data_IF_500283176137
#
_entry.id   IF_500283176137
#
_cell.length_a   1.000
_cell.length_b   1.000
_cell.length_c   1.000
_cell.angle_alpha   90.00
_cell.angle_beta   90.00
_cell.angle_gamma   90.00
#
_symmetry.space_group_name_H-M   'P 1'
#
loop_
_entity.id
_entity.type
_entity.pdbx_description
1 polymer ?
#
# COMPACT_ATOMS: atom_id res chain seq x y z
N UNK A 1 6.99 -6.87 15.57
CA UNK A 1 7.27 -7.92 16.42
C UNK A 1 5.99 -8.88 16.19
N UNK A 2 4.63 -8.61 17.07
CA UNK A 2 3.87 -9.64 16.25
C UNK A 2 3.45 -10.13 15.39
N UNK A 3 4.06 -9.32 14.19
CA UNK A 3 3.98 -9.66 12.48
C UNK A 3 4.96 -10.69 12.44
N UNK A 4 6.17 -10.26 12.94
CA UNK A 4 7.20 -11.04 12.72
C UNK A 4 7.42 -12.68 13.05
N UNK A 5 6.50 -12.95 14.11
CA UNK A 5 6.36 -14.30 15.29
C UNK A 5 5.12 -15.25 15.20
N UNK A 6 4.75 -15.06 13.64
CA UNK A 6 3.27 -16.16 13.31
C UNK A 6 1.74 -15.39 13.24
N UNK A 7 1.88 -14.13 13.91
CA UNK A 7 0.21 -13.52 13.96
C UNK A 7 0.03 -12.96 12.54
N UNK A 8 -0.09 -14.30 11.51
CA UNK A 8 -0.75 -13.84 10.06
C UNK A 8 -2.26 -12.89 9.99
N UNK A 9 -2.31 -12.42 9.20
CA UNK A 9 -3.39 -11.67 9.08
C UNK A 9 -3.76 -10.00 9.75
N UNK A 10 -2.28 -9.77 10.29
CA UNK A 10 -2.29 -8.86 10.88
C UNK A 10 -2.61 -7.19 9.89
N UNK A 11 -3.42 -6.56 11.09
CA UNK A 11 -3.98 -5.45 10.45
C UNK A 11 -3.85 -4.30 11.38
N UNK A 12 -3.34 -2.54 10.80
CA UNK A 12 -3.41 -1.32 11.19
C UNK A 12 -3.83 -0.55 10.39
N UNK A 13 -3.74 0.67 10.91
CA UNK A 13 -4.21 1.62 10.46
C UNK A 13 -2.78 3.01 10.67
N UNK A 14 -2.49 4.35 10.10
CA UNK A 14 -1.50 4.94 10.28
C UNK A 14 -1.73 6.02 9.42
N UNK A 15 -1.61 7.44 10.23
CA UNK A 15 -2.14 8.78 9.33
C UNK A 15 -0.54 9.06 8.68
N UNK A 16 -0.52 8.75 6.74
CA UNK A 16 0.31 9.11 6.09
C UNK A 16 -0.10 9.96 4.77
N UNK A 17 0.56 10.72 3.94
CA UNK A 17 0.04 11.39 3.06
C UNK A 17 0.08 9.99 1.34
N UNK A 18 1.24 9.41 1.90
CA UNK A 18 1.27 8.22 0.75
C UNK A 18 1.54 7.37 1.43
N UNK A 19 1.72 6.19 0.63
CA UNK A 19 2.37 4.79 0.97
C UNK A 19 3.99 5.12 1.37
N UNK A 20 4.05 5.86 0.44
CA UNK A 20 5.63 6.18 1.27
C UNK A 20 6.34 6.77 2.48
N UNK A 21 5.05 7.64 2.09
CA UNK A 21 5.22 8.64 4.07
C UNK A 21 4.74 8.04 5.04
N UNK A 22 3.64 6.60 5.02
CA UNK A 22 3.61 5.54 5.72
C UNK A 22 4.89 4.66 6.70
N UNK A 23 6.05 4.58 5.81
CA UNK A 23 7.63 3.80 5.95
C UNK A 23 8.03 4.86 7.19
N UNK A 24 8.17 6.17 6.19
CA UNK A 24 8.62 7.62 7.10
C UNK A 24 7.88 7.60 8.88
N UNK A 25 6.89 7.39 8.84
CA UNK A 25 6.09 7.44 9.73
C UNK A 25 6.38 6.46 10.76
N UNK A 26 6.20 5.20 10.24
CA UNK A 26 6.92 4.24 11.25
C UNK A 26 8.30 4.32 12.16
N UNK A 27 9.26 4.41 10.88
CA UNK A 27 10.32 5.12 11.33
C UNK A 27 10.26 6.23 12.43
N UNK A 28 9.55 6.90 12.36
CA UNK A 28 9.71 8.25 13.17
C UNK A 28 8.82 7.49 14.79
N UNK A 29 7.64 6.71 14.62
CA UNK A 29 7.41 5.93 15.85
C UNK A 29 7.85 5.23 17.16
N UNK A 30 8.85 4.66 15.86
CA UNK A 30 9.95 3.35 16.23
C UNK A 30 11.13 4.12 16.99
N UNK A 31 11.55 5.32 16.74
CA UNK A 31 12.40 6.42 17.28
C UNK A 31 11.54 6.99 18.77
N UNK A 32 10.69 7.69 18.23
CA UNK A 32 9.77 8.44 19.29
C UNK A 32 9.53 6.91 20.92
N UNK A 33 9.06 5.98 20.37
CA UNK A 33 9.00 4.65 21.43
C UNK A 33 10.15 4.67 22.26
N UNK A 34 11.59 5.44 22.02
CA UNK A 34 12.76 4.81 22.67
C UNK A 34 13.36 3.34 21.96
N UNK A 35 13.16 3.11 21.28
CA UNK A 35 13.64 2.22 20.28
C UNK A 35 15.50 2.10 19.53
N UNK A 36 16.14 1.95 20.25
CA UNK A 36 17.23 2.23 19.51
C UNK A 36 17.56 1.14 18.42
N UNK A 37 16.85 1.18 17.56
CA UNK A 37 16.92 0.54 16.29
C UNK A 37 17.86 1.09 14.98
N UNK A 38 18.75 0.38 14.46
CA UNK A 38 19.69 1.40 13.51
C UNK A 38 18.43 1.27 12.26
N UNK A 39 18.21 3.24 11.48
CA UNK A 39 17.28 2.85 10.56
C UNK A 39 16.80 1.71 9.37
N UNK A 40 18.23 1.24 8.98
CA UNK A 40 18.16 0.26 8.16
C UNK A 40 17.65 -1.14 8.93
N UNK A 41 17.81 -1.14 10.26
CA UNK A 41 17.10 -2.67 10.75
C UNK A 41 15.10 -2.49 10.86
N UNK A 42 15.38 -1.22 11.09
CA UNK A 42 13.68 -0.71 11.56
C UNK A 42 12.77 -1.04 9.88
N UNK A 43 13.71 -0.13 8.91
CA UNK A 43 12.72 -0.80 7.25
C UNK A 43 13.32 -2.15 6.95
N UNK A 44 14.06 -2.75 7.70
CA UNK A 44 13.93 -4.29 7.00
C UNK A 44 13.00 -4.79 8.09
N UNK A 45 12.37 -4.71 9.14
CA UNK A 45 11.59 -5.09 10.01
C UNK A 45 9.97 -4.60 8.91
N UNK A 46 9.86 -3.43 8.60
CA UNK A 46 8.98 -2.57 8.18
C UNK A 46 8.66 -3.90 6.56
N UNK A 47 9.77 -3.59 5.69
CA UNK A 47 9.37 -4.77 4.71
C UNK A 47 9.50 -5.94 4.79
N UNK A 48 9.72 -6.61 5.97
CA UNK A 48 9.49 -8.25 6.05
C UNK A 48 8.28 -8.58 6.64
N UNK A 49 7.37 -7.49 7.59
CA UNK A 49 6.24 -7.82 8.02
C UNK A 49 5.33 -7.37 7.20
N UNK A 50 5.34 -6.47 6.64
CA UNK A 50 4.39 -5.84 5.62
C UNK A 50 3.89 -6.04 4.35
N UNK A 51 2.61 -6.90 4.02
CA UNK A 51 2.52 -7.04 2.63
C UNK A 51 2.16 -5.75 1.43
N UNK A 52 1.41 -5.48 2.05
CA UNK A 52 0.18 -4.28 1.37
C UNK A 52 0.12 -3.31 2.47
N UNK A 53 -0.25 -2.19 1.34
CA UNK A 53 -0.67 -0.64 2.06
C UNK A 53 -1.74 -0.32 0.96
N UNK A 54 -3.21 0.32 1.58
CA UNK A 54 -4.00 0.55 0.98
C UNK A 54 -4.44 2.26 1.55
N UNK A 55 -3.95 3.12 0.62
CA UNK A 55 -3.71 4.38 0.93
C UNK A 55 -5.17 4.68 0.75
N UNK A 56 -5.90 5.72 1.57
CA UNK A 56 -7.18 6.53 1.77
C UNK A 56 -6.94 7.88 1.68
N UNK A 57 -7.42 8.67 0.48
CA UNK A 57 -7.44 9.87 0.99
C UNK A 57 -8.18 10.63 0.71
N UNK A 58 -8.79 12.06 0.95
CA UNK A 58 -9.55 12.76 0.90
C UNK A 58 -9.70 13.63 -0.07
N UNK A 59 -10.62 12.78 -1.27
CA UNK A 59 -10.09 14.09 -2.68
C UNK A 59 -10.92 15.24 -2.34
N UNK A 60 -10.75 16.14 -3.15
CA UNK A 60 -11.69 17.73 -3.21
C UNK A 60 -13.09 17.33 -3.61
N UNK A 61 -13.70 17.74 -2.58
CA UNK A 61 -15.47 17.92 -2.48
C UNK A 61 -15.45 17.22 -1.47
N UNK A 62 -14.77 16.61 -0.91
CA UNK A 62 -14.46 15.47 0.35
C UNK A 62 -14.73 14.01 0.08
N UNK A 63 -15.28 13.56 -1.30
CA UNK A 63 -15.05 12.08 -0.75
C UNK A 63 -13.66 11.57 -0.30
N UNK A 64 -14.44 10.32 0.56
CA UNK A 64 -12.86 9.40 0.82
C UNK A 64 -12.59 8.34 -0.07
N UNK A 65 -11.39 8.35 -1.28
CA UNK A 65 -11.23 6.88 -1.94
C UNK A 65 -10.16 6.68 -1.96
N UNK A 66 -9.98 5.02 -1.60
CA UNK A 66 -8.68 4.49 -2.15
C UNK A 66 -7.94 5.12 -3.48
N UNK A 67 -6.90 5.26 -2.98
CA UNK A 67 -5.89 6.35 -4.26
C UNK A 67 -5.01 5.15 -4.46
N UNK A 68 -4.23 4.36 -3.61
CA UNK A 68 -3.30 3.44 -4.00
C UNK A 68 -3.28 1.82 -3.34
N UNK A 69 -3.49 1.07 -3.95
CA UNK A 69 -3.17 -0.09 -3.12
C UNK A 69 -1.64 -0.58 -3.95
N UNK A 70 -0.68 -0.86 -3.03
CA UNK A 70 0.70 -0.75 -2.96
C UNK A 70 1.08 -1.91 -2.18
N UNK A 71 2.04 -2.91 -3.34
CA UNK A 71 2.76 -4.18 -2.77
C UNK A 71 3.74 -3.42 -1.93
N UNK A 72 4.44 -3.83 -0.90
CA UNK A 72 6.02 -3.89 -0.37
C UNK A 72 6.38 -4.86 -0.74
N UNK A 73 7.79 -5.01 -1.60
CA UNK A 73 8.44 -5.61 -1.35
C UNK A 73 9.51 -6.41 -0.69
N UNK A 74 10.51 -5.63 -1.06
CA UNK A 74 11.99 -6.02 -0.17
C UNK A 74 12.48 -4.67 -0.06
N UNK A 75 13.94 -4.85 0.85
CA UNK A 75 14.47 -3.77 0.58
C UNK A 75 16.01 -3.52 -0.47
N UNK A 76 15.85 -2.58 -1.29
CA UNK A 76 16.63 -2.53 -2.36
C UNK A 76 18.12 -1.20 -1.44
N UNK A 77 19.67 -1.75 -0.87
CA UNK A 77 20.21 -1.32 -0.01
C UNK A 77 19.90 -1.03 1.48
N UNK A 78 19.54 0.57 0.91
CA UNK A 78 18.50 1.49 2.62
C UNK A 78 17.40 1.78 2.00
N UNK A 79 16.67 1.41 0.84
CA UNK A 79 15.20 1.58 0.83
C UNK A 79 14.46 0.95 0.75
N UNK A 80 13.31 0.53 1.19
CA UNK A 80 11.84 -0.48 0.98
C UNK A 80 11.08 0.08 -0.58
N UNK A 81 11.79 -1.00 -1.44
CA UNK A 81 10.95 -1.47 -2.64
C UNK A 81 9.67 -1.57 -2.47
N UNK A 82 8.63 -0.88 -3.68
CA UNK A 82 7.41 -0.97 -3.25
C UNK A 82 6.70 -0.77 -5.15
N UNK A 83 5.70 -1.31 -5.05
CA UNK A 83 4.84 -0.94 -6.46
C UNK A 83 3.55 -1.08 -6.35
N UNK A 84 2.86 0.15 -6.91
CA UNK A 84 1.41 0.20 -7.01
C UNK A 84 0.47 -0.75 -7.70
N UNK A 85 -0.35 -1.58 -7.49
CA UNK A 85 -1.27 -2.42 -7.97
C UNK A 85 -2.23 -1.50 -8.70
N UNK A 86 -2.92 -0.96 -7.74
CA UNK A 86 -3.72 -0.33 -8.32
C UNK A 86 -3.69 1.12 -7.59
N UNK A 87 -4.47 1.86 -8.61
CA UNK A 87 -4.18 3.68 -8.50
C UNK A 87 -5.64 4.15 -9.02
N UNK A 88 -6.01 5.13 -8.07
CA UNK A 88 -6.92 6.47 -8.83
C UNK A 88 -6.06 7.40 -9.02
N UNK A 89 -6.60 7.69 -10.43
CA UNK A 89 -6.53 8.33 -11.49
C UNK A 89 -7.86 9.68 -11.20
N UNK A 90 -7.14 11.00 -10.97
CA UNK A 90 -8.36 12.18 -10.81
C UNK A 90 -8.44 12.63 -13.06
N UNK A 91 -9.40 12.44 -12.63
CA UNK A 91 -9.77 12.92 -14.17
C UNK A 91 -10.00 14.27 -14.39
N UNK A 92 -10.60 14.83 -13.10
CA UNK A 92 -10.91 16.16 -13.02
C UNK A 92 -11.59 16.80 -11.79
N UNK A 93 -12.57 18.05 -11.99
CA UNK A 93 -13.18 17.98 -10.42
C UNK A 93 -14.60 18.60 -11.46
N UNK A 94 -16.13 18.56 -10.88
CA UNK A 94 -16.76 18.83 -11.56
C UNK A 94 -17.28 20.24 -10.90
N UNK A 95 -18.46 21.05 -11.38
CA UNK A 95 -18.85 22.17 -11.53
C UNK A 95 -19.26 22.54 -10.07
N UNK A 96 -19.47 21.71 -9.28
CA UNK A 96 -19.81 21.50 -7.72
C UNK A 96 -18.35 21.83 -6.94
N UNK A 97 -17.35 21.60 -7.69
CA UNK A 97 -15.45 21.28 -7.26
C UNK A 97 -15.41 19.82 -6.55
N UNK A 98 -15.81 19.03 -6.80
CA UNK A 98 -15.81 17.45 -6.43
C UNK A 98 -14.98 17.03 -7.24
N UNK A 99 -13.68 16.65 -7.23
CA UNK A 99 -13.15 15.72 -7.79
C UNK A 99 -13.58 13.99 -7.90
N UNK A 100 -13.23 13.75 -9.65
CA UNK A 100 -13.89 12.84 -9.98
C UNK A 100 -12.86 11.80 -10.80
N UNK A 101 -12.85 10.46 -11.18
CA UNK A 101 -11.96 9.99 -11.97
C UNK A 101 -12.21 8.57 -11.80
N UNK A 102 -11.30 7.15 -12.15
CA UNK A 102 -11.21 5.91 -12.00
C UNK A 102 -10.37 5.57 -11.49
N UNK A 103 -10.55 3.86 -11.42
CA UNK A 103 -9.43 3.07 -10.63
C UNK A 103 -8.54 2.47 -11.88
N UNK A 104 -7.44 2.63 -11.96
CA UNK A 104 -6.73 1.71 -12.69
C UNK A 104 -6.08 0.57 -12.29
N UNK A 105 -6.05 -0.29 -13.17
CA UNK A 105 -4.81 -1.16 -12.64
C UNK A 105 -3.47 -1.08 -13.70
N UNK A 106 -2.41 -1.37 -12.89
CA UNK A 106 -1.03 -0.81 -13.55
C UNK A 106 -0.38 -1.60 -13.95
N UNK A 107 -1.00 -3.07 -14.71
CA UNK A 107 -0.35 -4.09 -15.27
C UNK A 107 0.70 -4.98 -13.70
N UNK A 108 1.00 -4.46 -13.07
CA UNK A 108 1.65 -5.53 -12.10
C UNK A 108 0.91 -6.41 -11.22
N UNK A 109 1.45 -7.33 -11.58
CA UNK A 109 1.18 -9.05 -10.97
C UNK A 109 1.80 -9.20 -9.58
N UNK A 110 1.14 -9.11 -8.81
CA UNK A 110 1.58 -9.28 -7.21
C UNK A 110 2.25 -10.35 -6.82
N UNK A 111 3.00 -10.14 -6.17
CA UNK A 111 4.03 -11.49 -5.76
C UNK A 111 3.68 -12.44 -5.03
N UNK A 112 2.85 -12.14 -3.84
CA UNK A 112 2.35 -12.85 -3.26
C UNK A 112 0.80 -13.83 -3.69
N UNK A 113 0.74 -14.04 -5.04
CA UNK A 113 -0.51 -14.51 -5.57
C UNK A 113 -0.70 -15.97 -5.44
N UNK A 114 0.80 -17.02 -5.24
CA UNK A 114 0.41 -18.03 -4.77
C UNK A 114 0.14 -17.80 -3.29
N UNK A 115 0.39 -17.16 -2.77
CA UNK A 115 0.27 -17.26 -1.40
C UNK A 115 -1.56 -17.25 -1.09
N UNK A 116 -2.04 -16.10 -2.23
CA UNK A 116 -3.42 -16.37 -2.19
C UNK A 116 -4.34 -17.46 -3.00
N UNK A 117 -3.67 -18.17 -3.68
CA UNK A 117 -3.85 -19.24 -4.31
C UNK A 117 -4.02 -20.58 -3.24
N UNK A 118 -3.09 -20.66 -2.48
CA UNK A 118 -3.15 -21.80 -1.53
C UNK A 118 -4.05 -21.16 -0.49
N UNK A 119 -4.29 -19.94 -0.37
CA UNK A 119 -4.94 -19.45 0.92
C UNK A 119 -6.80 -19.71 -0.03
N UNK A 120 -7.05 -20.52 -1.06
CA UNK A 120 -8.32 -20.90 -1.70
C UNK A 120 -8.81 -19.17 -2.55
N UNK A 121 -8.09 -18.66 -2.34
CA UNK A 121 -8.56 -16.98 -3.02
C UNK A 121 -7.97 -16.95 -4.38
N UNK A 122 -8.96 -17.70 -5.09
CA UNK A 122 -8.73 -17.55 -7.09
C UNK A 122 -8.84 -16.54 -7.79
N UNK A 123 -7.88 -15.46 -7.73
CA UNK A 123 -8.45 -13.88 -8.65
C UNK A 123 -8.41 -14.08 -10.40
N UNK A 124 -8.95 -13.59 -10.81
CA UNK A 124 -9.30 -13.53 -12.62
C UNK A 124 -7.90 -13.37 -12.87
N UNK A 125 -6.88 -13.56 -13.80
CA UNK A 125 -5.59 -13.35 -14.28
C UNK A 125 -5.51 -12.04 -14.71
N UNK A 126 -6.99 -11.05 -15.61
CA UNK A 126 -6.39 -10.25 -15.82
C UNK A 126 -7.12 -8.76 -14.83
N UNK A 127 -7.43 -9.29 -13.76
CA UNK A 127 -7.69 -8.42 -12.61
C UNK A 127 -6.77 -7.23 -12.57
N UNK A 128 -5.25 -7.96 -12.86
CA UNK A 128 -3.95 -7.04 -13.10
C UNK A 128 -3.21 -6.25 -14.33
N UNK A 129 -4.19 -6.59 -15.12
CA UNK A 129 -3.87 -6.26 -16.83
C UNK A 129 -4.14 -4.76 -16.74
N UNK A 130 -3.10 -4.22 -17.10
CA UNK A 130 -2.74 -2.48 -17.26
C UNK A 130 -4.13 -2.22 -18.20
N UNK A 131 -5.16 -1.29 -17.19
CA UNK A 131 -6.50 -0.60 -17.45
C UNK A 131 -7.24 -0.16 -17.05
N UNK A 132 -7.94 1.10 -16.70
CA UNK A 132 -8.92 1.21 -16.29
C UNK A 132 -9.72 -0.03 -15.93
N UNK A 133 -10.75 0.49 -14.79
CA UNK A 133 -10.99 -0.61 -14.55
C UNK A 133 -12.76 0.27 -13.74
N UNK A 134 -13.84 -0.91 -14.26
CA UNK A 134 -15.18 -0.20 -14.49
C UNK A 134 -15.65 0.30 -15.50
N UNK A 135 -14.66 0.97 -16.58
CA UNK A 135 -15.63 0.76 -18.01
C UNK A 135 -15.54 -0.38 -18.91
#
# INVERSE_FOLDING_TARGET
QAMNTGHEGSLTTIHANSPRDAVSRIETMVTMAGVELPMRAIRQQFAAAVDLIIQVNRLQGGPRKVTHITEVLNMEQDTVVMQDIFLFVQDGVDEEGRAYGHFEATGVRPTFMDRLEQAGMRLPANLFAARALGM
#
